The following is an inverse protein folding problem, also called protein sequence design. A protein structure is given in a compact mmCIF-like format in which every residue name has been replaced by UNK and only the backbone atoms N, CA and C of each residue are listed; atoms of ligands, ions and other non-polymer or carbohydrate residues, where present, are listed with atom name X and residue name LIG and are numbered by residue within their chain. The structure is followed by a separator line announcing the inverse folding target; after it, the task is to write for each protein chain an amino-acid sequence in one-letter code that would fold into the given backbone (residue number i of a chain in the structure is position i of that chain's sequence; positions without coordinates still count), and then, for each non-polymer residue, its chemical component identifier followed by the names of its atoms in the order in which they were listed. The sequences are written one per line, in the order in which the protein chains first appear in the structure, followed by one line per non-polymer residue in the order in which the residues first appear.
data_IF_373917903948
#
_entry.id   IF_373917903948
#
_cell.length_a   1.000
_cell.length_b   1.000
_cell.length_c   1.000
_cell.angle_alpha   90.00
_cell.angle_beta   90.00
_cell.angle_gamma   90.00
#
_symmetry.space_group_name_H-M   'P 1'
#
loop_
_entity.id
_entity.type
_entity.pdbx_description
1 polymer ?
#
# COMPACT_ATOMS: atom_id res chain seq x y z
N UNK A 1 -1.20 18.85 38.07
CA UNK A 1 -0.71 18.65 36.26
C UNK A 1 -0.99 17.17 35.81
N UNK A 2 -1.86 17.78 34.47
CA UNK A 2 -2.74 16.45 34.09
C UNK A 2 -1.55 16.07 32.70
N UNK A 3 -0.90 14.51 32.96
CA UNK A 3 -0.37 14.08 32.54
C UNK A 3 -1.05 13.46 31.16
N UNK A 4 -0.74 14.51 30.46
CA UNK A 4 -1.95 13.67 28.66
C UNK A 4 -1.16 12.53 28.42
N UNK A 5 -2.36 11.58 28.61
CA UNK A 5 -1.93 9.96 27.47
C UNK A 5 -1.29 10.24 26.38
N UNK A 6 -0.14 9.79 26.35
CA UNK A 6 0.43 9.95 24.83
C UNK A 6 1.46 8.46 24.87
N UNK A 7 0.71 8.09 23.25
CA UNK A 7 1.68 6.93 23.10
C UNK A 7 2.86 7.86 22.15
N UNK A 8 4.04 6.33 22.40
CA UNK A 8 5.15 7.00 21.64
C UNK A 8 5.11 6.70 20.08
N UNK A 9 5.81 7.23 19.36
CA UNK A 9 6.00 7.11 17.78
C UNK A 9 6.64 5.66 17.73
N UNK A 10 7.16 5.21 18.46
CA UNK A 10 7.37 3.50 18.08
C UNK A 10 6.47 3.23 18.34
N UNK A 11 5.38 2.58 19.37
CA UNK A 11 4.61 2.57 19.33
C UNK A 11 2.63 2.56 18.89
N UNK A 12 3.45 3.71 18.11
CA UNK A 12 2.02 4.07 17.26
C UNK A 12 2.43 3.42 16.01
N UNK A 13 3.79 3.47 15.17
CA UNK A 13 4.55 2.72 13.89
C UNK A 13 4.04 1.25 14.35
N UNK A 14 4.62 0.33 15.31
CA UNK A 14 3.97 -0.65 15.88
C UNK A 14 2.94 -1.21 15.59
N UNK A 15 1.80 -0.48 15.97
CA UNK A 15 0.50 -0.73 16.11
C UNK A 15 0.14 -0.84 14.30
N UNK A 16 0.27 0.27 13.71
CA UNK A 16 0.43 0.47 11.84
C UNK A 16 1.22 -0.57 11.46
N UNK A 17 2.21 -1.09 11.62
CA UNK A 17 2.38 -2.04 11.42
C UNK A 17 1.84 -3.66 11.37
N UNK A 18 1.66 -3.57 12.85
CA UNK A 18 0.77 -4.40 13.30
C UNK A 18 -0.62 -4.96 12.73
N UNK A 19 -1.34 -3.76 12.43
CA UNK A 19 -2.60 -3.60 11.42
C UNK A 19 -2.29 -3.99 10.08
N UNK A 20 -1.53 -3.71 9.52
CA UNK A 20 -0.80 -4.30 8.00
C UNK A 20 -0.53 -5.72 7.40
N UNK A 21 0.46 -6.21 8.79
CA UNK A 21 0.31 -7.20 8.70
C UNK A 21 -0.57 -8.19 8.59
N UNK A 22 -1.38 -8.02 10.00
CA UNK A 22 -2.90 -8.78 10.50
C UNK A 22 -3.91 -9.02 9.78
N UNK A 23 -4.55 -7.72 9.41
CA UNK A 23 -5.23 -7.61 8.00
C UNK A 23 -5.24 -6.87 7.05
N UNK A 24 -4.18 -5.82 6.58
CA UNK A 24 -3.70 -5.77 4.84
C UNK A 24 -3.58 -6.62 3.93
N UNK A 25 -2.59 -7.28 4.50
CA UNK A 25 -1.88 -8.79 4.02
C UNK A 25 -2.81 -9.90 3.60
N UNK A 26 -3.50 -10.44 4.79
CA UNK A 26 -4.53 -11.22 4.62
C UNK A 26 -5.50 -10.62 3.53
N UNK A 27 -5.92 -9.81 3.00
CA UNK A 27 -7.02 -9.07 2.53
C UNK A 27 -6.41 -8.97 1.11
N UNK A 28 -5.35 -9.28 0.68
CA UNK A 28 -4.48 -8.73 -0.30
C UNK A 28 -4.60 -10.20 -1.11
N UNK A 29 -3.72 -11.12 -0.05
CA UNK A 29 -3.64 -12.63 -0.73
C UNK A 29 -4.76 -13.51 -1.23
N UNK A 30 -5.76 -13.13 0.02
CA UNK A 30 -7.13 -13.44 -0.99
C UNK A 30 -7.35 -12.85 -2.05
N UNK A 31 -7.26 -12.08 -2.56
CA UNK A 31 -7.57 -11.38 -4.04
C UNK A 31 -6.35 -11.79 -4.91
N UNK A 32 -5.31 -12.96 -4.45
CA UNK A 32 -4.20 -13.50 -5.16
C UNK A 32 -2.84 -12.46 -5.29
N UNK A 33 -2.86 -11.80 -4.40
CA UNK A 33 -1.37 -11.36 -3.94
C UNK A 33 -0.83 -11.72 -3.58
N UNK A 34 0.69 -11.71 -3.59
CA UNK A 34 1.79 -12.52 -2.99
C UNK A 34 2.54 -11.79 -2.66
N UNK A 35 3.60 -11.49 -1.93
CA UNK A 35 5.20 -11.32 -1.53
C UNK A 35 5.42 -10.97 -3.16
N UNK A 36 5.86 -9.78 -3.55
CA UNK A 36 6.72 -9.41 -4.83
C UNK A 36 8.21 -10.16 -4.64
N UNK A 37 8.28 -11.39 -5.35
CA UNK A 37 9.72 -12.13 -5.99
C UNK A 37 10.65 -11.07 -6.53
N UNK A 38 10.68 -9.72 -6.54
CA UNK A 38 11.69 -8.81 -7.13
C UNK A 38 12.98 -8.83 -5.94
N UNK A 39 14.23 -8.81 -6.02
CA UNK A 39 15.21 -9.20 -5.42
C UNK A 39 15.31 -7.78 -4.67
N UNK A 40 15.30 -6.17 -4.92
CA UNK A 40 15.15 -5.10 -4.37
C UNK A 40 13.90 -4.89 -3.23
N UNK A 41 12.44 -6.01 -3.39
CA UNK A 41 11.51 -5.99 -2.77
C UNK A 41 11.60 -5.86 -1.46
N UNK A 42 10.97 -4.81 -0.64
CA UNK A 42 10.74 -5.01 1.04
C UNK A 42 9.74 -5.90 1.85
N UNK A 43 9.56 -6.41 2.43
CA UNK A 43 8.22 -7.52 3.46
C UNK A 43 8.53 -6.92 4.65
N UNK A 44 8.51 -5.87 5.04
CA UNK A 44 8.17 -5.84 6.87
C UNK A 44 9.64 -5.50 7.46
N UNK A 45 10.51 -5.83 6.75
CA UNK A 45 11.80 -5.65 7.90
C UNK A 45 12.07 -4.07 7.96
N UNK A 46 12.27 -3.81 9.08
CA UNK A 46 12.67 -2.27 9.78
C UNK A 46 13.48 -2.06 8.84
N UNK A 47 13.48 -0.86 8.39
CA UNK A 47 14.62 0.08 7.27
C UNK A 47 14.98 1.29 7.87
N UNK A 48 16.10 1.24 8.51
CA UNK A 48 16.89 2.94 9.24
C UNK A 48 16.61 3.68 8.23
N UNK A 49 16.25 3.58 7.02
CA UNK A 49 16.76 4.85 6.23
C UNK A 49 15.39 5.71 6.23
N UNK A 50 14.08 5.04 5.59
CA UNK A 50 12.92 5.42 6.09
C UNK A 50 12.83 5.76 7.86
N UNK A 51 13.29 5.09 8.36
CA UNK A 51 12.93 4.46 10.02
C UNK A 51 11.64 4.32 10.53
N UNK A 52 11.41 3.43 9.25
CA UNK A 52 9.82 2.60 9.01
C UNK A 52 9.46 0.78 8.69
N UNK A 53 8.48 0.87 8.24
CA UNK A 53 8.44 -0.74 7.21
C UNK A 53 7.37 -0.30 6.08
N UNK A 54 8.16 -1.16 5.05
CA UNK A 54 7.86 -1.19 3.78
C UNK A 54 7.66 -2.70 3.36
N UNK A 55 6.62 -2.71 2.76
CA UNK A 55 5.88 -3.95 2.29
C UNK A 55 5.55 -3.99 0.95
N UNK A 56 5.66 -4.67 0.29
CA UNK A 56 5.40 -4.83 -1.51
C UNK A 56 4.76 -6.34 -1.85
N UNK A 57 3.87 -6.27 -2.84
CA UNK A 57 2.78 -6.89 -2.81
C UNK A 57 2.83 -6.57 -4.03
N UNK A 58 2.75 -8.42 -4.85
CA UNK A 58 2.18 -7.73 -6.49
C UNK A 58 0.86 -9.32 -6.16
N UNK A 59 0.76 -8.98 -8.02
CA UNK A 59 -0.16 -9.89 -8.90
C UNK A 59 0.12 -10.15 -10.29
N UNK A 60 0.10 -11.16 -10.95
CA UNK A 60 -0.17 -10.93 -12.19
C UNK A 60 -1.64 -11.39 -12.63
N UNK A 61 -2.31 -10.52 -13.47
CA UNK A 61 -3.77 -10.54 -13.79
C UNK A 61 -3.66 -11.35 -15.09
N UNK A 62 -4.43 -12.08 -15.68
CA UNK A 62 -5.22 -13.18 -16.73
C UNK A 62 -4.71 -12.34 -17.75
N UNK A 63 -4.67 -10.73 -18.01
CA UNK A 63 -4.68 -10.35 -19.11
C UNK A 63 -3.28 -9.62 -19.28
N UNK A 64 -2.02 -10.22 -18.50
CA UNK A 64 -0.78 -10.06 -18.58
C UNK A 64 -0.76 -8.51 -17.54
N UNK A 65 -0.95 -8.07 -17.16
CA UNK A 65 -1.21 -6.96 -16.28
C UNK A 65 -0.21 -7.52 -14.75
N UNK A 66 0.48 -6.38 -14.45
CA UNK A 66 1.49 -6.81 -13.15
C UNK A 66 1.16 -5.62 -12.11
N UNK A 67 0.12 -5.65 -10.92
CA UNK A 67 -0.14 -4.94 -10.28
C UNK A 67 0.78 -5.09 -8.80
N UNK A 68 0.99 -3.67 -8.66
CA UNK A 68 1.89 -3.92 -7.53
C UNK A 68 1.02 -2.98 -6.79
N UNK A 69 1.53 -3.47 -5.35
CA UNK A 69 1.14 -2.66 -3.95
C UNK A 69 1.85 -2.62 -2.90
N UNK A 70 2.38 -1.07 -3.11
CA UNK A 70 3.69 -0.59 -2.34
C UNK A 70 2.68 -0.49 -1.00
N UNK A 71 3.21 -0.66 0.46
CA UNK A 71 2.71 -0.01 2.02
C UNK A 71 3.60 0.46 2.49
N UNK A 72 3.60 1.61 2.97
CA UNK A 72 4.88 2.47 3.99
C UNK A 72 4.74 3.38 4.72
N UNK A 73 5.09 2.59 6.00
CA UNK A 73 4.98 3.47 7.46
C UNK A 73 5.94 3.74 8.21
N UNK A 74 6.27 4.99 8.50
CA UNK A 74 6.75 5.80 9.02
C UNK A 74 6.91 6.20 10.01
N UNK A 75 8.05 6.28 11.13
CA UNK A 75 8.48 7.00 12.63
C UNK A 75 8.04 8.48 12.65
N UNK A 76 7.16 8.91 13.76
CA UNK A 76 6.40 10.08 13.49
C UNK A 76 5.68 10.43 12.61
N UNK A 77 5.35 9.67 11.70
CA UNK A 77 4.16 10.08 10.72
C UNK A 77 2.70 8.97 11.43
N UNK A 78 1.13 9.35 11.23
CA UNK A 78 0.42 8.47 11.79
C UNK A 78 -0.11 7.85 10.84
N UNK A 79 0.34 7.69 9.45
CA UNK A 79 -0.07 7.43 8.39
C UNK A 79 0.38 5.83 8.29
N UNK A 80 -1.02 4.73 7.30
CA UNK A 80 0.05 3.66 6.69
C UNK A 80 -0.62 3.94 4.92
N UNK A 81 0.43 4.59 4.11
CA UNK A 81 0.58 4.70 2.93
C UNK A 81 0.28 3.87 2.06
N UNK A 82 -0.50 3.33 1.01
CA UNK A 82 -0.99 2.45 0.42
C UNK A 82 -1.17 2.94 -1.11
N UNK A 83 -0.14 2.50 -2.00
CA UNK A 83 -0.31 2.80 -3.49
C UNK A 83 -0.31 1.38 -4.52
N UNK A 84 -0.80 1.72 -5.20
CA UNK A 84 -1.73 0.84 -6.23
C UNK A 84 -1.03 1.23 -7.48
N UNK A 85 -0.08 0.99 -8.10
CA UNK A 85 0.47 0.76 -9.55
C UNK A 85 0.28 -0.24 -10.28
N UNK A 86 0.01 0.08 -11.80
CA UNK A 86 -0.53 -1.54 -12.61
C UNK A 86 0.34 -1.20 -14.01
N UNK A 87 0.77 -2.59 -14.55
CA UNK A 87 1.71 -1.95 -15.48
C UNK A 87 1.37 -3.41 -16.80
N UNK A 88 1.30 -3.25 -18.01
CA UNK A 88 1.01 -4.31 -19.22
C UNK A 88 2.86 -4.54 -19.37
N UNK A 89 2.92 -6.28 -19.11
CA UNK A 89 4.04 -6.96 -19.79
C UNK A 89 4.01 -7.20 -20.89
N UNK A 90 4.90 -6.78 -21.21
CA UNK A 90 5.28 -6.82 -22.89
C UNK A 90 5.42 -8.04 -23.65
N UNK A 91 6.04 -9.11 -22.25
CA UNK A 91 6.27 -10.22 -22.71
C UNK A 91 4.73 -11.19 -21.69
N UNK A 92 4.37 -12.20 -21.80
CA UNK A 92 3.32 -12.94 -21.17
C UNK A 92 4.25 -13.76 -20.11
N UNK A 93 3.99 -13.68 -19.10
CA UNK A 93 4.55 -14.59 -18.03
C UNK A 93 3.67 -15.84 -17.98
N UNK A 94 4.29 -16.85 -17.27
CA UNK A 94 3.29 -17.91 -17.20
C UNK A 94 3.24 -17.69 -15.22
N UNK A 95 4.30 -17.32 -14.22
CA UNK A 95 4.04 -17.30 -13.26
C UNK A 95 4.77 -15.97 -12.63
N UNK A 96 4.69 -15.59 -11.60
CA UNK A 96 5.54 -14.63 -11.20
C UNK A 96 7.12 -14.38 -10.86
N UNK A 97 6.87 -16.34 -10.54
CA UNK A 97 8.56 -16.61 -10.07
C UNK A 97 9.78 -16.41 -11.16
N UNK A 98 8.99 -16.01 -12.29
CA UNK A 98 10.05 -15.77 -13.40
C UNK A 98 10.30 -14.05 -13.24
N UNK A 99 9.79 -13.24 -12.38
CA UNK A 99 10.60 -11.97 -11.74
C UNK A 99 11.34 -11.95 -10.69
N UNK A 100 12.10 -13.05 -10.19
CA UNK A 100 13.18 -13.34 -9.48
C UNK A 100 14.26 -13.07 -9.25
N UNK A 101 14.63 -13.18 -10.65
CA UNK A 101 16.00 -12.68 -10.75
C UNK A 101 16.42 -11.09 -11.10
N UNK A 102 14.96 -10.86 -11.07
CA UNK A 102 14.94 -9.02 -11.37
C UNK A 102 15.41 -8.29 -10.61
N UNK A 103 15.30 -6.52 -10.51
CA UNK A 103 16.18 -6.03 -9.52
C UNK A 103 14.76 -5.01 -8.99
N UNK A 104 13.26 -4.92 -10.13
CA UNK A 104 12.13 -4.49 -9.84
C UNK A 104 12.25 -3.25 -9.66
N UNK A 105 13.21 -2.25 -9.68
CA UNK A 105 13.60 -1.31 -9.32
C UNK A 105 12.41 0.26 -9.80
N UNK A 106 12.75 -0.47 -11.27
CA UNK A 106 12.47 1.06 -12.21
C UNK A 106 11.07 1.37 -12.28
N UNK A 107 10.14 -0.34 -11.69
CA UNK A 107 8.79 -0.38 -11.42
C UNK A 107 8.61 0.89 -10.37
N UNK A 108 9.41 1.38 -9.79
CA UNK A 108 9.33 2.38 -8.79
C UNK A 108 10.03 4.09 -8.89
N UNK A 109 10.49 4.38 -10.57
CA UNK A 109 11.28 4.99 -9.96
C UNK A 109 10.58 5.82 -11.90
N UNK A 110 10.32 7.23 -11.60
CA UNK A 110 10.24 8.31 -12.33
C UNK A 110 10.63 7.88 -14.14
N UNK A 111 9.67 8.01 -15.27
CA UNK A 111 8.26 8.17 -15.43
C UNK A 111 7.54 6.89 -14.81
N UNK A 112 7.92 6.12 -14.61
CA UNK A 112 7.33 4.79 -14.34
C UNK A 112 6.21 4.73 -13.35
N UNK A 113 6.84 5.48 -12.57
CA UNK A 113 5.78 5.68 -11.15
C UNK A 113 4.77 6.65 -11.29
N UNK A 114 4.45 7.48 -12.58
CA UNK A 114 3.87 8.61 -12.54
C UNK A 114 2.34 8.06 -12.44
N UNK A 115 1.98 6.80 -12.59
CA UNK A 115 0.76 6.02 -12.43
C UNK A 115 0.14 5.69 -11.60
N UNK A 116 1.14 5.70 -10.29
CA UNK A 116 1.01 4.87 -9.01
C UNK A 116 -0.13 6.07 -8.10
N UNK A 117 -1.14 5.18 -7.71
CA UNK A 117 -2.33 5.63 -7.13
C UNK A 117 -2.37 5.68 -5.81
N UNK A 118 -1.85 6.74 -4.73
CA UNK A 118 -2.48 6.36 -3.51
C UNK A 118 -3.51 6.10 -2.93
N UNK A 119 -4.56 4.75 -2.68
CA UNK A 119 -5.30 4.42 -2.19
C UNK A 119 -5.77 5.63 -0.85
N UNK A 120 -7.56 5.63 -1.63
CA UNK A 120 -7.77 6.64 -0.47
C UNK A 120 -7.87 8.18 -0.33
N UNK A 121 -6.67 8.58 -1.49
CA UNK A 121 -5.92 9.58 -1.57
C UNK A 121 -5.90 9.83 -2.55
N UNK A 122 -6.20 9.46 -3.59
CA UNK A 122 -5.53 10.05 -5.12
C UNK A 122 -6.80 9.15 -5.99
N UNK A 123 -7.52 8.65 -5.24
CA UNK A 123 -8.69 7.70 -5.96
C UNK A 123 -10.05 8.51 -5.91
N UNK A 124 -10.22 9.79 -5.18
CA UNK A 124 -11.39 10.38 -4.90
C UNK A 124 -12.01 10.76 -6.32
N UNK A 125 -13.25 10.44 -6.35
CA UNK A 125 -14.51 11.33 -7.24
C UNK A 125 -15.11 12.42 -6.38
N UNK A 126 -14.58 13.69 -6.80
CA UNK A 126 -15.49 14.46 -5.94
C UNK A 126 -15.14 15.92 -5.59
N UNK A 127 -15.44 16.54 -5.41
CA UNK A 127 -14.54 17.99 -5.25
C UNK A 127 -13.83 17.81 -3.66
N UNK A 128 -12.72 18.61 -4.22
CA UNK A 128 -11.35 18.62 -3.02
C UNK A 128 -11.61 18.37 -1.94
N UNK A 129 -12.70 19.75 -1.10
CA UNK A 129 -13.16 19.71 -0.07
C UNK A 129 -14.00 18.78 0.41
N UNK A 130 -14.70 18.10 0.02
CA UNK A 130 -15.63 16.97 0.16
C UNK A 130 -14.55 16.08 1.34
N UNK A 131 -13.25 15.21 0.16
CA UNK A 131 -13.06 14.63 0.93
C UNK A 131 -12.09 14.70 1.98
N UNK A 132 -11.50 16.03 2.01
CA UNK A 132 -10.66 16.09 2.95
C UNK A 132 -11.63 16.26 4.36
N UNK A 133 -12.85 16.40 4.24
CA UNK A 133 -13.53 16.87 5.36
C UNK A 133 -14.53 14.98 5.86
N UNK A 134 -14.84 14.65 4.98
CA UNK A 134 -15.38 13.57 5.36
C UNK A 134 -14.64 11.92 5.02
N UNK A 135 -14.12 11.83 4.11
CA UNK A 135 -13.24 10.70 4.21
C UNK A 135 -12.73 9.97 4.81
N UNK A 136 -12.72 9.03 5.14
CA UNK A 136 -12.05 7.58 5.79
C UNK A 136 -10.55 8.11 5.41
N UNK A 137 -9.98 7.46 6.19
CA UNK A 137 -7.97 7.76 6.13
C UNK A 137 -7.64 6.27 6.52
N UNK A 138 -6.72 6.01 6.46
CA UNK A 138 -5.42 4.69 6.54
C UNK A 138 -4.84 5.83 7.68
N UNK A 139 -5.08 6.28 8.71
CA UNK A 139 -4.41 7.23 9.73
C UNK A 139 -5.06 6.90 10.84
N UNK A 140 -3.81 6.49 12.49
CA UNK A 140 -4.26 6.42 13.33
C UNK A 140 -4.59 8.13 13.87
N UNK A 141 -5.68 7.85 14.38
CA UNK A 141 -6.45 9.52 14.95
C UNK A 141 -5.95 9.62 15.99
N UNK A 142 -6.39 11.12 16.69
CA UNK A 142 -5.67 11.51 17.80
C UNK A 142 -6.32 10.34 19.26
N UNK A 143 -4.97 10.58 19.93
CA UNK A 143 -5.46 9.58 21.05
C UNK A 143 -5.29 10.33 22.41
N UNK A 144 -6.41 10.57 23.47
CA UNK A 144 -6.34 10.98 24.53
C UNK A 144 -6.66 9.83 26.25
N UNK A 145 -6.37 8.83 25.68
CA UNK A 145 -6.04 7.56 26.59
C UNK A 145 -6.10 6.67 25.96
N UNK A 146 -6.00 4.81 26.47
CA UNK A 146 -5.49 3.95 25.94
C UNK A 146 -6.93 3.61 25.75
N UNK A 147 -8.00 3.56 25.79
CA UNK A 147 -9.10 2.64 25.53
C UNK A 147 -9.95 3.80 24.09
N UNK A 148 -9.33 5.45 24.00
CA UNK A 148 -9.65 5.43 22.85
C UNK A 148 -9.06 5.37 21.46
N UNK A 149 -7.15 4.95 22.17
CA UNK A 149 -6.09 4.38 21.20
C UNK A 149 -6.67 3.13 20.78
N UNK A 150 -7.18 1.87 21.59
CA UNK A 150 -7.59 0.86 21.37
C UNK A 150 -8.59 1.04 20.23
N UNK A 151 -9.70 2.33 20.25
CA UNK A 151 -10.81 2.27 20.07
C UNK A 151 -10.18 2.82 17.47
N UNK A 152 -9.14 3.71 18.15
CA UNK A 152 -8.68 3.75 16.68
C UNK A 152 -8.50 3.08 16.11
N UNK A 153 -7.21 2.19 16.50
CA UNK A 153 -6.54 0.66 15.80
C UNK A 153 -7.87 -0.04 15.25
N UNK A 154 -8.89 -0.49 16.28
CA UNK A 154 -9.45 -1.33 15.50
C UNK A 154 -10.32 -0.61 14.30
N UNK A 155 -10.76 0.77 14.73
CA UNK A 155 -11.01 1.20 13.32
C UNK A 155 -10.48 1.23 12.14
N UNK A 156 -9.11 1.52 12.38
CA UNK A 156 -8.12 1.65 11.17
C UNK A 156 -7.78 0.08 10.96
N UNK A 157 -7.67 -1.34 11.55
CA UNK A 157 -8.09 -2.40 11.38
C UNK A 157 -8.97 -2.98 10.36
N UNK A 158 -10.30 -2.51 10.89
CA UNK A 158 -11.65 -2.70 10.37
C UNK A 158 -11.54 -1.99 8.36
N UNK A 159 -10.81 -1.08 8.31
CA UNK A 159 -11.04 -0.36 7.55
C UNK A 159 -9.81 -0.73 6.30
N UNK A 160 -8.46 -1.24 6.91
CA UNK A 160 -7.65 -1.65 6.14
C UNK A 160 -8.07 -2.73 5.56
N UNK A 161 -8.31 -4.08 6.59
CA UNK A 161 -8.73 -5.02 6.41
C UNK A 161 -10.11 -5.14 5.31
N UNK A 162 -10.88 -4.20 5.53
CA UNK A 162 -11.94 -4.32 4.17
C UNK A 162 -11.80 -3.50 2.98
N UNK A 163 -11.12 -2.92 3.09
CA UNK A 163 -10.41 -2.15 1.77
C UNK A 163 -9.54 -3.20 0.94
N UNK A 164 -8.65 -3.70 1.43
CA UNK A 164 -7.49 -4.82 1.46
C UNK A 164 -7.90 -6.07 0.79
N UNK A 165 -9.11 -6.32 1.04
CA UNK A 165 -10.35 -7.33 0.76
C UNK A 165 -10.82 -7.10 -0.60
N UNK A 166 -11.31 -5.70 -0.93
CA UNK A 166 -11.83 -5.18 -1.34
C UNK A 166 -10.89 -4.08 -3.10
N UNK A 167 -9.76 -5.16 -2.78
CA UNK A 167 -8.58 -4.09 -3.70
C UNK A 167 -9.14 -3.96 -5.38
N UNK A 168 -9.87 -4.98 -6.03
CA UNK A 168 -10.65 -4.76 -6.90
C UNK A 168 -11.32 -3.72 -7.32
N UNK A 169 -11.85 -3.07 -6.53
CA UNK A 169 -12.58 -1.74 -6.31
C UNK A 169 -11.16 -0.33 -6.83
N UNK A 170 -10.37 -0.61 -6.27
CA UNK A 170 -9.27 0.60 -6.64
C UNK A 170 -8.48 0.12 -7.97
N UNK A 171 -8.27 -1.68 -8.02
CA UNK A 171 -7.43 -1.43 -9.62
C UNK A 171 -8.82 -0.88 -10.69
N UNK A 172 -10.14 -1.02 -10.47
CA UNK A 172 -11.16 -0.53 -11.06
C UNK A 172 -10.97 0.72 -11.38
N UNK A 173 -10.89 1.50 -10.48
CA UNK A 173 -10.57 2.88 -10.13
C UNK A 173 -9.38 3.89 -10.35
N UNK A 174 -8.08 3.02 -10.47
CA UNK A 174 -7.02 3.01 -11.42
C UNK A 174 -7.40 3.42 -12.62
N UNK A 175 -7.47 2.34 -13.27
CA UNK A 175 -7.89 2.25 -14.23
C UNK A 175 -9.31 3.11 -14.98
N UNK A 176 -9.53 3.71 -14.15
CA UNK A 176 -10.75 4.65 -15.02
C UNK A 176 -9.62 6.26 -15.22
N UNK A 177 -8.79 6.22 -13.98
CA UNK A 177 -7.67 7.63 -13.87
C UNK A 177 -6.47 7.63 -15.01
N UNK A 178 -5.78 5.90 -15.48
CA UNK A 178 -4.80 5.65 -15.67
C UNK A 178 -5.05 4.29 -16.97
N UNK A 179 -3.64 4.34 -17.62
CA UNK A 179 -3.64 3.34 -18.60
C UNK A 179 -2.39 2.75 -18.06
N UNK A 180 -2.09 1.66 -18.07
CA UNK A 180 -1.20 0.44 -17.95
C UNK A 180 0.24 0.91 -19.00
N UNK A 181 1.55 1.31 -18.51
CA UNK A 181 2.69 1.45 -19.24
C UNK A 181 2.95 -0.01 -19.73
N UNK A 182 3.28 -0.41 -20.97
CA UNK A 182 4.08 -1.06 -21.36
C UNK A 182 5.16 -1.71 -20.84
N UNK A 183 5.85 -2.16 -20.08
CA UNK A 183 7.09 -3.00 -19.73
C UNK A 183 7.62 -4.26 -20.05
N UNK A 184 8.71 -4.01 -20.06
CA UNK A 184 9.59 -5.75 -20.06
C UNK A 184 9.41 -5.91 -18.31
N UNK A 185 10.18 -7.31 -18.32
CA UNK A 185 10.35 -7.68 -16.62
C UNK A 185 10.82 -7.31 -16.09
N UNK A 186 11.86 -6.25 -16.11
CA UNK A 186 13.07 -5.49 -15.45
C UNK A 186 11.98 -3.59 -15.45
N UNK A 187 11.07 -3.57 -15.94
CA UNK A 187 10.41 -2.08 -15.59
C UNK A 187 10.74 -1.49 -16.75
N UNK A 188 11.54 -1.25 -17.67
CA UNK A 188 11.44 -0.74 -18.75
C UNK A 188 10.53 -0.48 -19.53
N UNK A 189 10.25 0.42 -20.04
CA UNK A 189 9.10 0.57 -21.23
C UNK A 189 9.40 0.52 -22.30
N UNK A 190 8.64 -0.13 -23.17
CA UNK A 190 8.76 -0.68 -24.61
C UNK A 190 7.42 0.30 -25.28
#
# INVERSE_FOLDING_TARGET
MSTSFKKSDKELLDARNAIFKEYGIPGLERNGYVKSPFKSSWFGQYDTNIRGYSYELCRLADNGELHLVNATMVKGDKWIKINLNIFQLGEKLESLDQLGDCEGINFHLPPHDSTSMRLRNDDYKGPPLFHMMFSPEYKLGNVGSESSFEKEVRKLADLVGKDMANIRSFERRWHELHRPRTTDVEGNVI
#
